data_IF_392824516698
#
_entry.id   IF_392824516698
#
_cell.length_a   1.000
_cell.length_b   1.000
_cell.length_c   1.000
_cell.angle_alpha   90.00
_cell.angle_beta   90.00
_cell.angle_gamma   90.00
#
_symmetry.space_group_name_H-M   'P 1'
#
loop_
_entity.id
_entity.type
_entity.pdbx_description
1 polymer ?
#
# COMPACT_ATOMS: atom_id res chain seq x y z
N UNK A 1 -61.35 -33.96 11.20
CA UNK A 1 -61.65 -32.50 11.41
C UNK A 1 -60.50 -31.74 11.77
N UNK A 2 -59.49 -31.00 11.96
CA UNK A 2 -58.28 -30.60 12.23
C UNK A 2 -57.45 -30.07 11.26
N UNK A 3 -57.68 -29.26 10.12
CA UNK A 3 -56.73 -28.82 9.44
C UNK A 3 -55.45 -27.77 10.23
N UNK A 4 -54.22 -28.41 9.80
CA UNK A 4 -53.22 -27.15 10.46
C UNK A 4 -52.95 -26.13 8.89
N UNK A 5 -53.01 -24.66 9.51
CA UNK A 5 -52.75 -24.20 8.39
C UNK A 5 -51.09 -23.86 8.14
N UNK A 6 -50.75 -23.72 7.34
CA UNK A 6 -49.68 -23.07 7.29
C UNK A 6 -49.10 -21.57 7.57
N UNK A 7 -48.35 -20.74 8.48
CA UNK A 7 -48.35 -19.42 8.30
C UNK A 7 -47.28 -18.81 7.65
N UNK A 8 -47.81 -18.00 6.88
CA UNK A 8 -47.63 -17.57 5.46
C UNK A 8 -46.41 -16.19 6.23
N UNK A 9 -45.00 -16.75 6.12
CA UNK A 9 -44.26 -16.17 6.34
C UNK A 9 -44.10 -14.38 5.57
N UNK A 10 -44.04 -13.10 6.39
CA UNK A 10 -43.96 -12.04 5.51
C UNK A 10 -42.77 -11.54 4.30
N UNK A 11 -43.42 -11.19 3.65
CA UNK A 11 -42.55 -10.31 2.49
C UNK A 11 -41.45 -9.45 2.69
N UNK A 12 -41.13 -9.12 4.26
CA UNK A 12 -40.02 -8.23 4.59
C UNK A 12 -38.69 -8.70 4.17
N UNK A 13 -38.37 -9.94 4.55
CA UNK A 13 -36.82 -10.64 4.90
C UNK A 13 -36.09 -10.99 3.09
N UNK A 14 -37.33 -10.02 2.07
CA UNK A 14 -36.68 -10.51 0.74
C UNK A 14 -35.68 -9.05 0.29
N UNK A 15 -36.14 -7.80 1.05
CA UNK A 15 -35.80 -6.74 0.59
C UNK A 15 -34.67 -6.69 1.33
N UNK A 16 -34.03 -7.28 2.09
CA UNK A 16 -32.49 -6.94 2.72
C UNK A 16 -31.81 -7.96 1.98
N UNK A 17 -31.67 -9.16 1.28
CA UNK A 17 -30.91 -9.72 0.47
C UNK A 17 -30.38 -9.50 -0.89
N UNK A 18 -31.49 -8.31 -1.70
CA UNK A 18 -30.90 -7.66 -2.25
C UNK A 18 -29.89 -6.53 -2.47
N UNK A 19 -29.18 -6.60 -1.62
CA UNK A 19 -28.10 -5.50 -1.23
C UNK A 19 -26.62 -5.80 -1.46
N UNK A 20 -26.85 -7.73 -1.08
CA UNK A 20 -25.98 -8.08 -1.53
C UNK A 20 -25.38 -8.77 -2.94
N UNK A 21 -24.24 -8.04 -3.35
CA UNK A 21 -24.15 -8.86 -4.85
C UNK A 21 -24.13 -10.50 -5.07
N UNK A 22 -24.82 -11.16 -5.34
CA UNK A 22 -25.19 -12.59 -5.82
C UNK A 22 -23.37 -12.63 -5.78
N UNK A 23 -22.15 -12.52 -5.94
CA UNK A 23 -20.77 -12.86 -5.89
C UNK A 23 -20.36 -12.16 -4.50
N UNK A 24 -20.81 -11.77 -3.67
CA UNK A 24 -20.16 -11.93 -2.67
C UNK A 24 -19.69 -12.80 -1.82
N UNK A 25 -18.49 -13.58 -1.92
CA UNK A 25 -18.16 -14.61 -1.07
C UNK A 25 -17.87 -14.11 0.26
N UNK A 26 -19.02 -15.09 1.15
CA UNK A 26 -19.05 -14.59 2.96
C UNK A 26 -17.55 -15.36 2.98
N UNK A 27 -17.10 -14.23 4.04
CA UNK A 27 -16.30 -14.58 4.65
C UNK A 27 -15.79 -15.38 6.11
N UNK A 28 -15.52 -15.83 6.62
CA UNK A 28 -15.25 -16.11 7.87
C UNK A 28 -14.95 -14.79 8.56
N UNK A 29 -16.09 -14.09 9.41
CA UNK A 29 -15.93 -12.89 10.12
C UNK A 29 -17.29 -11.64 9.46
N UNK A 30 -18.12 -12.02 8.53
CA UNK A 30 -18.49 -11.32 7.07
C UNK A 30 -19.61 -11.27 8.17
N UNK A 31 -20.55 -12.36 8.68
CA UNK A 31 -21.41 -12.73 9.67
C UNK A 31 -21.38 -11.61 11.02
N UNK A 32 -20.46 -11.89 11.48
CA UNK A 32 -20.24 -11.07 12.88
C UNK A 32 -20.74 -9.10 12.13
N UNK A 33 -20.05 -8.72 11.28
CA UNK A 33 -20.37 -7.59 10.45
C UNK A 33 -21.76 -7.18 10.14
N UNK A 34 -22.32 -8.42 9.53
CA UNK A 34 -23.66 -7.96 9.60
C UNK A 34 -24.46 -8.13 10.30
N UNK A 35 -24.41 -8.46 11.50
CA UNK A 35 -25.13 -8.58 12.17
C UNK A 35 -25.27 -7.47 13.54
N UNK A 36 -23.94 -6.92 13.18
CA UNK A 36 -24.19 -5.44 13.97
C UNK A 36 -24.69 -4.65 13.24
N UNK A 37 -24.57 -4.68 11.96
CA UNK A 37 -25.14 -3.49 11.09
C UNK A 37 -26.80 -3.83 11.25
N UNK A 38 -27.68 -5.04 11.24
CA UNK A 38 -28.71 -5.13 12.34
C UNK A 38 -29.38 -4.64 13.33
N UNK A 39 -28.40 -4.09 14.00
CA UNK A 39 -28.34 -3.45 15.48
C UNK A 39 -28.62 -2.47 15.23
N UNK A 40 -28.11 -1.41 14.35
CA UNK A 40 -28.20 0.35 14.30
C UNK A 40 -29.11 0.92 13.41
N UNK A 41 -30.12 -0.26 12.80
CA UNK A 41 -31.43 -0.11 11.90
C UNK A 41 -32.40 0.25 12.74
N UNK A 42 -31.99 -0.17 14.22
CA UNK A 42 -33.44 0.32 14.91
C UNK A 42 -33.86 2.21 15.31
N UNK A 43 -33.86 2.65 14.00
CA UNK A 43 -34.30 4.22 14.11
C UNK A 43 -36.12 4.02 14.47
N UNK A 44 -36.48 4.74 15.34
CA UNK A 44 -37.98 4.74 15.22
C UNK A 44 -38.61 5.27 14.15
N UNK A 45 -39.44 4.07 13.54
CA UNK A 45 -40.22 4.74 11.76
C UNK A 45 -41.20 5.72 12.45
N UNK A 46 -40.61 7.29 13.10
CA UNK A 46 -41.38 8.18 13.60
C UNK A 46 -40.84 9.67 12.49
N UNK A 47 -39.93 9.45 11.51
CA UNK A 47 -40.21 10.82 11.31
C UNK A 47 -40.39 10.50 9.45
N UNK A 48 -41.14 10.18 9.12
CA UNK A 48 -41.71 10.14 7.63
C UNK A 48 -42.58 10.47 7.38
N UNK A 49 -43.13 12.25 7.59
CA UNK A 49 -43.33 13.34 7.05
C UNK A 49 -42.85 14.19 6.68
N UNK A 50 -43.31 14.71 4.98
CA UNK A 50 -43.93 14.79 4.35
C UNK A 50 -44.20 14.62 2.79
N UNK A 51 -44.52 14.21 1.61
CA UNK A 51 -44.50 13.99 0.31
C UNK A 51 -46.08 14.50 -0.21
N UNK A 52 -45.78 15.99 0.05
CA UNK A 52 -47.26 16.76 -0.77
C UNK A 52 -47.32 16.80 -2.34
N UNK A 53 -47.95 16.04 -3.23
CA UNK A 53 -47.77 15.90 -4.65
C UNK A 53 -48.98 17.47 -4.93
N UNK A 54 -48.49 18.48 -5.38
CA UNK A 54 -49.70 18.76 -5.96
C UNK A 54 -50.34 18.79 -7.15
N UNK A 55 -51.46 18.49 -7.70
CA UNK A 55 -52.49 17.71 -8.82
C UNK A 55 -52.56 18.75 -9.96
N UNK A 56 -51.55 19.83 -10.10
CA UNK A 56 -51.49 20.23 -11.51
C UNK A 56 -49.19 20.66 -11.82
N UNK A 57 -49.44 19.47 -13.18
CA UNK A 57 -48.22 19.39 -13.42
C UNK A 57 -46.91 20.74 -13.87
N UNK A 58 -47.01 21.39 -12.74
CA UNK A 58 -45.58 22.47 -13.02
C UNK A 58 -44.51 22.01 -12.44
N UNK A 59 -42.96 21.83 -13.28
CA UNK A 59 -42.15 21.65 -12.56
C UNK A 59 -41.44 22.94 -11.92
N UNK A 60 -41.84 23.46 -11.05
CA UNK A 60 -40.96 24.66 -10.38
C UNK A 60 -39.55 24.28 -10.85
N UNK A 61 -38.64 25.25 -11.46
CA UNK A 61 -36.95 25.14 -10.93
C UNK A 61 -36.75 25.55 -9.76
N UNK A 62 -36.77 25.20 -8.68
CA UNK A 62 -36.24 24.78 -7.51
C UNK A 62 -34.81 25.65 -7.97
N UNK A 63 -34.46 26.96 -7.76
CA UNK A 63 -33.47 27.59 -7.73
C UNK A 63 -32.63 27.36 -6.36
N UNK A 64 -31.12 27.52 -6.88
CA UNK A 64 -30.30 27.23 -5.63
C UNK A 64 -29.98 26.07 -4.93
N UNK A 65 -30.02 24.59 -5.24
CA UNK A 65 -29.25 23.51 -4.15
C UNK A 65 -27.78 24.19 -3.74
N UNK A 66 -27.60 25.09 -2.39
CA UNK A 66 -26.17 25.05 -2.23
C UNK A 66 -25.09 24.01 -2.31
N UNK A 67 -24.09 24.63 -2.39
CA UNK A 67 -22.80 23.40 -2.77
C UNK A 67 -23.04 22.52 -1.76
N UNK A 68 -23.19 21.57 -2.57
CA UNK A 68 -22.71 20.15 -2.20
C UNK A 68 -21.15 20.11 -1.81
N UNK A 69 -20.68 19.91 -0.86
CA UNK A 69 -19.45 19.85 -0.86
C UNK A 69 -19.05 18.84 -1.43
N UNK A 70 -18.30 18.93 -2.55
CA UNK A 70 -17.48 18.26 -3.53
C UNK A 70 -16.86 17.19 -2.62
N UNK A 71 -17.23 15.84 -2.37
CA UNK A 71 -16.52 15.21 -1.33
C UNK A 71 -14.54 15.20 -1.26
N UNK A 72 -14.32 15.70 -0.41
CA UNK A 72 -13.04 15.30 -0.25
C UNK A 72 -12.07 14.35 -1.22
N UNK A 73 -11.66 15.11 -2.35
CA UNK A 73 -10.78 14.11 -3.49
C UNK A 73 -9.75 13.14 -2.46
N UNK A 74 -9.74 11.62 -2.78
CA UNK A 74 -9.35 10.70 -2.19
C UNK A 74 -7.77 11.14 -2.43
N UNK A 75 -7.67 11.41 -0.92
CA UNK A 75 -5.61 12.01 -0.57
C UNK A 75 -5.08 10.67 -0.80
N UNK A 76 -4.62 10.49 -2.12
CA UNK A 76 -3.32 9.52 -2.43
C UNK A 76 -2.18 10.59 -2.33
N UNK A 77 -1.16 10.24 -1.97
CA UNK A 77 0.00 11.37 -2.24
C UNK A 77 0.75 10.83 -3.83
N UNK A 78 1.41 11.53 -3.88
CA UNK A 78 1.87 11.01 -5.69
C UNK A 78 2.85 9.86 -5.61
N UNK A 79 3.18 9.54 -4.50
CA UNK A 79 4.50 8.32 -4.14
C UNK A 79 3.54 6.96 -3.83
N UNK A 80 2.20 7.30 -3.83
CA UNK A 80 1.46 5.67 -3.16
C UNK A 80 0.99 5.45 -4.18
N UNK A 81 0.90 4.16 -4.45
CA UNK A 81 -0.36 3.18 -5.17
C UNK A 81 -1.72 2.47 -5.14
N UNK A 82 -2.85 2.69 -5.68
CA UNK A 82 -3.47 2.47 -4.68
C UNK A 82 -4.45 1.25 -5.06
N UNK A 83 -5.18 0.48 -4.27
CA UNK A 83 -6.11 -0.14 -3.87
C UNK A 83 -6.96 -0.30 -3.41
N UNK A 84 -8.08 -0.78 -4.18
CA UNK A 84 -9.48 -0.61 -4.04
C UNK A 84 -10.14 -1.18 -4.74
N UNK A 85 -11.13 -2.40 -3.90
CA UNK A 85 -12.03 -3.95 -4.56
C UNK A 85 -11.34 -4.41 -6.09
N UNK A 86 -11.39 -4.26 -7.07
CA UNK A 86 -10.95 -5.00 -7.71
C UNK A 86 -9.63 -4.22 -8.85
N UNK A 87 -9.23 -2.85 -8.34
CA UNK A 87 -8.88 -2.15 -8.55
C UNK A 87 -7.47 -2.31 -7.68
N UNK A 88 -6.57 -3.03 -8.41
CA UNK A 88 -5.13 -2.71 -7.74
C UNK A 88 -3.84 -2.28 -8.65
N UNK A 89 -3.87 -0.93 -8.50
CA UNK A 89 -2.47 -0.69 -9.39
C UNK A 89 -1.55 -1.49 -10.14
N UNK A 90 -1.26 -1.44 -11.65
CA UNK A 90 -0.79 -2.46 -12.07
C UNK A 90 0.88 -2.32 -11.53
N UNK A 91 1.67 -1.22 -11.07
CA UNK A 91 2.77 -1.18 -9.96
C UNK A 91 3.23 -2.04 -8.92
N UNK A 92 1.65 -2.15 -8.23
CA UNK A 92 2.15 -3.38 -6.90
C UNK A 92 2.08 -4.99 -7.42
N UNK A 93 3.33 -5.52 -7.29
CA UNK A 93 3.98 -6.25 -7.64
C UNK A 93 4.45 -7.53 -6.37
N UNK A 94 3.81 -8.75 -6.64
CA UNK A 94 4.71 -9.36 -5.42
C UNK A 94 5.85 -9.36 -6.06
N UNK A 95 6.92 -10.07 -4.56
CA UNK A 95 8.40 -10.12 -4.25
C UNK A 95 9.05 -8.29 -4.07
N UNK A 96 7.91 -7.40 -3.72
CA UNK A 96 8.14 -6.31 -3.52
C UNK A 96 7.99 -5.96 -2.24
N UNK A 97 8.63 -4.89 -1.52
CA UNK A 97 8.38 -4.35 -0.07
C UNK A 97 7.44 -3.24 -0.30
N UNK A 98 6.14 -3.41 0.55
CA UNK A 98 5.42 -1.74 0.39
C UNK A 98 4.65 -1.41 1.79
N UNK A 99 4.97 -0.23 2.49
CA UNK A 99 4.51 0.11 3.43
C UNK A 99 2.97 1.02 3.04
N UNK A 100 2.10 0.29 4.13
CA UNK A 100 0.71 0.14 3.68
C UNK A 100 -0.12 1.38 4.84
N UNK A 101 -1.03 2.26 3.89
CA UNK A 101 -1.87 2.87 4.95
C UNK A 101 -3.49 2.60 4.63
N UNK A 102 -4.61 2.60 4.95
CA UNK A 102 -5.96 3.04 4.70
C UNK A 102 -5.53 4.15 4.12
N UNK A 103 -6.44 4.49 2.97
CA UNK A 103 -6.72 6.10 2.58
C UNK A 103 -7.80 6.86 3.51
N UNK A 104 -7.42 8.12 3.63
CA UNK A 104 -8.14 8.94 4.44
C UNK A 104 -7.41 8.99 6.10
N UNK A 105 -6.53 7.50 6.60
CA UNK A 105 -6.26 7.53 7.67
C UNK A 105 -4.59 8.10 7.99
N UNK A 106 -4.09 8.13 9.09
CA UNK A 106 -2.90 8.60 9.39
C UNK A 106 -2.36 7.24 9.63
N UNK A 107 -2.71 5.94 10.06
CA UNK A 107 -2.64 4.94 10.35
C UNK A 107 -2.03 3.78 9.10
N UNK A 108 -0.98 2.99 9.41
CA UNK A 108 -0.09 2.33 8.71
C UNK A 108 -0.83 1.15 9.20
N UNK A 109 -0.84 -0.11 8.26
CA UNK A 109 -0.78 -1.39 8.64
C UNK A 109 0.23 -1.97 8.91
N UNK A 110 0.33 -3.06 9.57
CA UNK A 110 2.01 -4.19 10.06
C UNK A 110 2.45 -2.62 11.35
N UNK A 111 2.27 -1.95 12.07
CA UNK A 111 2.30 -1.28 12.60
C UNK A 111 3.62 -0.47 12.23
N UNK A 112 3.02 0.18 10.57
CA UNK A 112 4.23 1.27 10.09
C UNK A 112 5.26 0.73 9.54
N UNK A 113 5.55 -1.06 9.37
CA UNK A 113 6.84 -1.34 8.86
C UNK A 113 6.60 -1.96 7.76
N UNK A 114 7.22 -1.46 6.87
CA UNK A 114 7.11 -1.83 4.91
C UNK A 114 7.41 -3.55 5.12
N UNK A 115 5.95 -4.64 4.70
CA UNK A 115 6.12 -6.05 4.21
C UNK A 115 6.24 -6.60 2.86
N UNK A 116 6.85 -7.40 2.48
CA UNK A 116 7.18 -8.08 1.46
C UNK A 116 5.79 -8.64 0.60
N UNK A 117 5.37 -8.45 -0.41
CA UNK A 117 4.11 -8.47 -0.90
C UNK A 117 4.43 -10.47 -1.52
N UNK A 118 3.92 -11.04 -1.09
CA UNK A 118 4.05 -12.44 -1.44
C UNK A 118 3.41 -13.12 -3.15
N UNK A 119 1.90 -12.74 -2.81
CA UNK A 119 0.50 -13.05 -3.17
C UNK A 119 -0.39 -11.98 -3.34
N UNK A 120 -1.13 -11.62 -4.76
CA UNK A 120 -2.27 -11.26 -4.61
C UNK A 120 -3.11 -11.91 -5.61
N UNK A 121 -4.07 -12.62 -4.85
CA UNK A 121 -5.11 -13.56 -5.21
C UNK A 121 -5.85 -13.32 -6.39
N UNK A 122 -6.82 -14.03 -6.98
CA UNK A 122 -7.71 -13.68 -7.84
C UNK A 122 -9.06 -13.71 -7.11
N UNK A 123 -9.62 -12.79 -7.98
CA UNK A 123 -11.31 -12.70 -7.83
C UNK A 123 -11.54 -11.16 -7.61
N UNK A 124 -12.37 -10.57 -7.31
CA UNK A 124 -13.30 -9.47 -7.13
C UNK A 124 -12.08 -8.69 -5.90
N UNK A 125 -12.63 -9.26 -5.17
CA UNK A 125 -11.65 -8.57 -3.93
C UNK A 125 -10.69 -9.80 -3.61
N UNK A 126 -9.17 -8.84 -3.99
CA UNK A 126 -7.95 -9.51 -4.39
C UNK A 126 -7.56 -10.01 -2.73
N UNK A 127 -7.32 -10.96 -2.34
CA UNK A 127 -6.41 -11.28 -1.06
C UNK A 127 -5.01 -10.81 -1.08
N UNK A 128 -4.50 -10.01 -0.80
CA UNK A 128 -3.37 -8.97 -1.06
C UNK A 128 -2.72 -9.50 0.79
N UNK A 129 -1.35 -10.98 0.28
CA UNK A 129 -0.77 -11.79 1.45
C UNK A 129 0.51 -11.27 1.47
N UNK A 130 1.02 -10.65 2.93
CA UNK A 130 2.58 -10.26 2.92
C UNK A 130 3.36 -11.42 3.89
N UNK A 131 4.03 -11.16 3.63
CA UNK A 131 5.24 -11.93 4.56
C UNK A 131 4.95 -11.60 5.78
N UNK A 132 4.54 -12.79 6.92
CA UNK A 132 4.28 -12.63 8.02
C UNK A 132 5.44 -13.03 8.71
N UNK A 133 5.78 -13.08 10.63
CA UNK A 133 6.10 -13.13 11.32
C UNK A 133 6.67 -14.84 12.01
N UNK A 134 5.55 -15.48 11.28
CA UNK A 134 5.28 -16.91 11.52
C UNK A 134 5.29 -17.82 10.30
N UNK A 135 6.15 -18.69 10.59
CA UNK A 135 5.88 -19.28 9.37
C UNK A 135 4.79 -20.53 8.98
N UNK A 136 3.97 -20.93 9.81
CA UNK A 136 2.80 -21.57 10.01
C UNK A 136 1.11 -20.88 10.35
N UNK A 137 1.48 -19.89 10.79
CA UNK A 137 0.61 -18.54 10.98
C UNK A 137 0.67 -17.41 10.70
N UNK A 138 0.14 -16.90 9.25
CA UNK A 138 0.39 -15.75 8.65
C UNK A 138 -1.02 -14.98 8.51
N UNK A 139 -0.62 -13.61 9.75
CA UNK A 139 -1.94 -13.00 9.92
C UNK A 139 -1.85 -11.52 8.97
N UNK A 140 -0.73 -11.77 8.11
CA UNK A 140 -0.26 -10.52 7.64
C UNK A 140 -0.59 -10.62 6.17
N UNK A 141 -2.38 -10.61 6.03
CA UNK A 141 -3.14 -10.57 5.03
C UNK A 141 -4.48 -9.66 4.75
N UNK A 142 -5.19 -9.26 3.74
CA UNK A 142 -6.18 -7.99 3.97
C UNK A 142 -6.62 -8.39 2.69
N UNK A 143 -7.65 -8.51 2.41
CA UNK A 143 -8.83 -8.03 0.79
C UNK A 143 -9.25 -6.38 0.97
N UNK A 144 -8.41 -6.17 -0.60
CA UNK A 144 -8.70 -5.09 -1.37
C UNK A 144 -9.91 -4.49 -1.18
N UNK A 145 -10.75 -4.68 -0.90
CA UNK A 145 -12.44 -4.21 -0.44
C UNK A 145 -12.78 -4.18 0.85
N UNK A 146 -11.86 -4.54 1.97
CA UNK A 146 -12.15 -4.36 3.41
C UNK A 146 -11.99 -3.37 3.66
N UNK A 147 -11.87 -2.01 3.00
CA UNK A 147 -11.48 -0.34 3.27
C UNK A 147 -12.83 0.35 1.86
N UNK A 148 -13.33 1.03 2.62
CA UNK A 148 -14.66 1.34 1.85
C UNK A 148 -13.93 2.66 0.61
N UNK A 149 -12.82 3.35 1.23
CA UNK A 149 -12.16 4.57 0.53
C UNK A 149 -11.04 3.60 0.02
N UNK A 150 -10.36 2.50 0.24
CA UNK A 150 -9.26 1.61 -0.11
C UNK A 150 -8.36 1.94 0.75
N UNK A 151 -6.71 1.28 0.04
CA UNK A 151 -5.45 1.24 0.92
C UNK A 151 -4.63 2.38 -0.49
N UNK A 152 -3.60 2.46 0.51
CA UNK A 152 -2.49 3.43 -0.11
C UNK A 152 -1.01 2.83 0.20
N UNK A 153 -0.53 2.34 -1.05
CA UNK A 153 0.51 1.60 -1.23
C UNK A 153 1.96 2.41 -1.40
N UNK A 154 2.60 2.51 -0.40
CA UNK A 154 4.20 3.03 -0.47
C UNK A 154 5.38 2.44 -0.90
N UNK A 155 6.27 2.17 -2.28
CA UNK A 155 7.30 1.17 -2.41
C UNK A 155 8.19 1.56 -0.99
N UNK A 156 9.48 0.48 -0.65
CA UNK A 156 9.95 0.18 0.23
C UNK A 156 11.10 -0.22 -0.66
N UNK A 157 12.59 0.40 -0.97
CA UNK A 157 13.46 0.07 -2.09
C UNK A 157 14.92 -0.55 -0.94
N UNK A 158 15.07 0.62 -0.54
CA UNK A 158 16.19 0.75 1.15
C UNK A 158 15.54 0.57 2.11
N UNK A 159 16.24 0.23 3.38
CA UNK A 159 16.11 0.62 4.71
C UNK A 159 16.82 0.89 5.55
N UNK A 160 16.99 0.87 6.94
CA UNK A 160 18.01 1.08 7.77
C UNK A 160 18.87 -0.35 8.00
N UNK A 161 20.10 -0.30 8.08
CA UNK A 161 20.57 -0.97 8.30
C UNK A 161 21.31 -1.74 6.79
N UNK A 162 20.82 -1.31 5.97
CA UNK A 162 21.69 -2.10 4.46
C UNK A 162 22.74 -1.52 4.51
N UNK A 163 23.81 -2.25 3.98
CA UNK A 163 25.61 -1.88 3.24
C UNK A 163 25.34 -2.02 2.00
N UNK A 164 26.28 -1.29 1.57
CA UNK A 164 26.58 -1.08 -0.22
C UNK A 164 27.65 -0.38 -0.08
N UNK A 165 29.09 -1.25 -0.69
CA UNK A 165 30.13 -0.50 -1.63
C UNK A 165 29.60 0.32 -2.33
N UNK A 166 31.03 1.24 -2.21
CA UNK A 166 30.78 2.45 -3.00
C UNK A 166 32.21 2.52 -4.08
N UNK A 167 31.66 2.54 -5.23
CA UNK A 167 32.08 2.45 -6.32
C UNK A 167 32.34 3.85 -7.34
N UNK A 168 33.70 4.40 -7.34
CA UNK A 168 33.41 5.32 -8.28
C UNK A 168 33.32 5.20 -9.67
N UNK A 169 32.96 6.81 -10.91
CA UNK A 169 33.02 5.95 -12.45
C UNK A 169 33.70 5.16 -12.84
N UNK A 170 35.01 5.24 -12.38
CA UNK A 170 35.92 4.07 -13.19
C UNK A 170 35.97 2.73 -12.46
N UNK A 171 35.00 2.89 -11.50
CA UNK A 171 34.49 1.24 -11.04
C UNK A 171 35.37 0.91 -10.18
N UNK A 172 36.64 1.52 -9.21
CA UNK A 172 37.07 2.19 -8.11
C UNK A 172 36.45 1.74 -7.07
N UNK A 173 36.87 0.81 -6.59
CA UNK A 173 36.13 0.57 -4.77
C UNK A 173 36.62 1.51 -3.72
N UNK A 174 36.03 2.33 -3.31
CA UNK A 174 36.84 3.70 -2.22
C UNK A 174 35.87 3.06 -0.74
N UNK A 175 34.84 2.45 -0.43
CA UNK A 175 34.77 1.67 0.98
C UNK A 175 32.96 1.14 0.73
N UNK A 176 32.78 1.49 2.09
CA UNK A 176 31.62 0.98 2.59
C UNK A 176 30.41 2.29 2.54
N UNK A 177 29.30 1.94 2.64
CA UNK A 177 28.19 2.99 3.24
C UNK A 177 27.12 2.21 3.50
N UNK A 178 26.86 2.46 5.50
CA UNK A 178 26.16 1.71 6.11
C UNK A 178 24.85 2.85 5.84
N UNK A 179 23.53 2.69 5.80
CA UNK A 179 22.01 3.13 6.02
C UNK A 179 22.23 3.39 7.68
N UNK A 180 22.06 4.74 8.01
CA UNK A 180 21.13 4.43 9.41
C UNK A 180 19.84 4.96 9.52
N UNK A 181 19.10 6.09 8.94
CA UNK A 181 17.85 6.10 8.89
C UNK A 181 17.38 6.45 6.92
N UNK A 182 16.87 6.34 6.73
CA UNK A 182 15.68 6.72 5.38
C UNK A 182 14.73 7.72 5.94
N UNK A 183 14.95 8.73 4.72
CA UNK A 183 13.47 9.34 4.64
C UNK A 183 12.72 9.61 3.91
N UNK A 184 11.69 9.18 4.24
CA UNK A 184 9.98 8.72 3.72
C UNK A 184 10.04 10.39 2.91
N UNK A 185 8.95 9.87 1.76
CA UNK A 185 8.60 8.96 1.06
C UNK A 185 9.61 8.42 0.14
N UNK A 186 9.81 6.89 -0.07
CA UNK A 186 10.46 6.71 -1.53
C UNK A 186 9.98 6.67 -2.52
N UNK A 187 9.73 6.98 -3.27
CA UNK A 187 9.30 7.66 -4.71
C UNK A 187 9.37 7.16 -6.12
N UNK A 188 8.62 5.98 -6.39
CA UNK A 188 8.90 4.87 -7.83
C UNK A 188 8.92 5.83 -8.77
N UNK A 189 9.72 5.98 -9.81
CA UNK A 189 9.90 6.53 -10.75
C UNK A 189 9.70 5.43 -12.36
N UNK A 190 9.97 4.39 -12.08
CA UNK A 190 9.44 3.41 -12.90
C UNK A 190 9.40 2.20 -12.40
N UNK A 191 8.45 1.47 -13.34
CA UNK A 191 8.79 -0.13 -13.45
C UNK A 191 8.67 -0.47 -14.84
N UNK A 192 9.69 -1.97 -15.08
CA UNK A 192 9.79 -2.22 -16.03
C UNK A 192 9.53 -3.54 -15.97
N UNK A 193 9.63 -4.61 -17.21
CA UNK A 193 9.15 -5.78 -17.34
C UNK A 193 9.86 -6.31 -18.00
N UNK A 194 10.89 -6.75 -18.24
CA UNK A 194 11.83 -7.43 -19.12
C UNK A 194 12.46 -8.79 -18.97
N UNK A 195 12.40 -9.57 -19.82
CA UNK A 195 12.69 -11.59 -19.86
C UNK A 195 12.10 -11.82 -18.81
N UNK A 196 11.11 -11.56 -18.32
CA UNK A 196 10.56 -12.39 -17.10
C UNK A 196 11.16 -11.48 -15.35
N UNK A 197 11.89 -11.02 -15.35
CA UNK A 197 12.91 -9.74 -14.33
C UNK A 197 11.80 -8.54 -14.78
N UNK A 198 11.36 -7.76 -13.27
CA UNK A 198 10.70 -6.93 -12.52
C UNK A 198 11.79 -5.76 -12.43
N UNK A 199 11.87 -4.84 -13.09
CA UNK A 199 12.98 -3.79 -12.62
C UNK A 199 11.79 -2.67 -12.23
N UNK A 200 12.51 -2.24 -10.87
CA UNK A 200 11.68 -0.57 -10.19
C UNK A 200 13.03 0.33 -10.07
N UNK A 201 12.53 1.63 -10.24
CA UNK A 201 13.34 2.70 -10.43
C UNK A 201 12.70 3.63 -9.06
N UNK A 202 13.78 3.63 -7.88
CA UNK A 202 13.28 4.02 -7.11
C UNK A 202 13.96 5.35 -6.53
N UNK A 203 13.62 6.75 -6.21
CA UNK A 203 14.13 7.83 -5.79
C UNK A 203 14.41 7.29 -4.37
N UNK A 204 15.45 7.51 -3.37
CA UNK A 204 15.46 7.27 -1.93
C UNK A 204 16.91 8.26 -1.46
N UNK A 205 16.43 8.89 -0.13
CA UNK A 205 17.06 10.22 0.37
C UNK A 205 17.37 9.45 1.88
N UNK A 206 18.56 9.48 2.18
CA UNK A 206 18.85 8.27 3.16
C UNK A 206 19.83 9.06 4.11
N UNK A 207 19.86 9.24 5.62
CA UNK A 207 21.18 9.49 6.29
C UNK A 207 22.03 8.00 6.24
N UNK A 208 23.83 8.09 6.32
CA UNK A 208 24.54 7.07 6.10
C UNK A 208 26.28 7.35 6.65
N UNK A 209 26.57 6.83 7.19
CA UNK A 209 27.91 6.81 7.72
C UNK A 209 28.87 6.38 6.41
N UNK A 210 29.63 6.70 5.72
CA UNK A 210 30.80 6.18 4.96
C UNK A 210 31.99 5.74 5.75
N UNK A 211 32.63 4.41 5.49
CA UNK A 211 33.68 4.12 5.60
C UNK A 211 34.56 3.75 4.51
N UNK A 212 35.74 4.15 4.59
CA UNK A 212 37.03 4.31 3.64
C UNK A 212 37.64 2.57 3.31
N UNK A 213 37.88 2.39 2.35
CA UNK A 213 38.99 0.92 2.45
C UNK A 213 40.54 1.94 2.39
N UNK A 214 41.20 1.63 3.57
CA UNK A 214 42.35 2.55 4.11
C UNK A 214 43.35 1.50 2.96
N UNK A 215 44.32 2.20 1.83
CA UNK A 215 45.14 1.87 1.01
C UNK A 215 46.68 2.33 2.40
N UNK A 216 47.52 1.22 2.72
CA UNK A 216 48.57 1.82 3.08
C UNK A 216 49.31 2.72 3.58
N UNK A 217 48.44 3.52 4.69
CA UNK A 217 48.95 4.95 5.18
C UNK A 217 48.89 5.35 6.42
N UNK A 218 49.98 5.64 6.95
CA UNK A 218 49.72 5.52 9.07
C UNK A 218 48.81 6.93 9.72
N UNK A 219 47.72 7.39 8.67
CA UNK A 219 46.79 8.14 9.65
C UNK A 219 45.33 7.12 9.69
N UNK A 220 45.07 6.66 11.14
CA UNK A 220 43.92 6.71 11.45
C UNK A 220 42.86 7.57 11.22
N UNK A 221 42.42 7.38 10.23
CA UNK A 221 40.79 8.37 10.08
C UNK A 221 39.70 7.28 9.97
N UNK A 222 39.54 6.70 11.67
CA UNK A 222 38.47 6.37 11.79
C UNK A 222 37.44 7.39 11.71
N UNK A 223 37.29 8.25 11.06
CA UNK A 223 35.92 9.23 11.19
C UNK A 223 34.92 8.61 10.23
N UNK A 224 33.77 8.26 10.86
CA UNK A 224 32.52 7.81 10.41
C UNK A 224 31.81 8.96 9.80
N UNK A 225 32.23 9.93 8.90
CA UNK A 225 31.17 10.72 8.47
C UNK A 225 29.75 10.97 8.42
N UNK A 226 29.04 11.19 9.05
CA UNK A 226 27.90 10.75 8.76
C UNK A 226 27.25 12.13 7.93
N UNK A 227 26.30 11.65 6.91
CA UNK A 227 26.38 12.01 5.50
C UNK A 227 24.53 11.86 5.13
N UNK A 228 23.87 12.68 4.67
CA UNK A 228 23.10 12.74 4.03
C UNK A 228 23.20 12.41 2.14
N UNK A 229 22.42 11.46 1.55
CA UNK A 229 22.67 11.11 0.45
C UNK A 229 21.24 10.95 -0.14
N UNK A 230 21.52 11.09 -1.75
CA UNK A 230 20.11 10.62 -2.29
C UNK A 230 20.34 10.81 -3.55
N UNK A 231 19.48 9.31 -4.33
CA UNK A 231 20.05 8.61 -5.50
C UNK A 231 18.49 8.02 -6.19
N UNK A 232 18.94 7.15 -7.20
CA UNK A 232 17.92 6.53 -7.64
C UNK A 232 18.65 4.64 -7.37
N UNK A 233 17.54 4.19 -6.32
CA UNK A 233 17.88 2.65 -6.32
C UNK A 233 17.05 2.39 -7.46
N UNK A 234 18.06 0.73 -7.88
CA UNK A 234 16.69 0.33 -8.97
C UNK A 234 16.91 -1.62 -8.22
N UNK A 235 15.79 -1.81 -7.84
CA UNK A 235 15.59 -2.94 -7.64
C UNK A 235 15.06 -3.67 -8.24
N UNK A 236 15.49 -5.06 -8.38
CA UNK A 236 15.33 -6.24 -9.91
C UNK A 236 14.71 -7.92 -8.85
N UNK A 237 14.02 -8.11 -9.51
CA UNK A 237 13.30 -8.91 -9.44
C UNK A 237 13.58 -10.20 -10.35
N UNK A 238 14.16 -11.20 -10.17
CA UNK A 238 14.60 -12.30 -10.91
C UNK A 238 13.47 -13.02 -11.25
N UNK A 239 13.10 -13.92 -12.29
CA UNK A 239 12.31 -15.21 -12.63
C UNK A 239 12.70 -15.77 -11.39
N UNK A 240 12.23 -16.63 -10.59
CA UNK A 240 12.10 -17.97 -9.43
C UNK A 240 12.69 -16.86 -8.44
N UNK A 241 13.08 -15.84 -8.33
CA UNK A 241 13.54 -15.31 -7.12
C UNK A 241 11.96 -14.58 -6.47
N UNK A 242 11.72 -15.01 -5.10
CA UNK A 242 11.13 -14.45 -3.94
C UNK A 242 10.69 -12.89 -3.56
N UNK A 243 11.70 -12.05 -3.90
CA UNK A 243 12.23 -11.33 -3.08
C UNK A 243 13.10 -10.29 -3.99
N UNK A 244 13.38 -9.16 -4.29
CA UNK A 244 13.66 -8.48 -5.30
C UNK A 244 14.72 -7.71 -4.10
N UNK A 245 15.75 -7.79 -4.99
CA UNK A 245 17.32 -7.06 -4.90
C UNK A 245 17.27 -5.59 -4.80
N UNK A 246 18.21 -4.60 -4.27
CA UNK A 246 18.79 -3.53 -4.54
C UNK A 246 19.74 -4.12 -5.77
N UNK A 247 19.89 -3.48 -6.78
CA UNK A 247 21.14 -3.93 -7.07
C UNK A 247 22.51 -3.03 -7.12
N UNK A 248 21.87 -1.08 -7.31
CA UNK A 248 22.53 -0.29 -7.12
C UNK A 248 21.43 0.61 -6.64
N UNK A 249 22.45 1.95 -6.37
CA UNK A 249 21.87 3.10 -6.38
C UNK A 249 22.76 4.07 -6.92
N UNK A 250 22.14 4.78 -8.39
CA UNK A 250 22.82 5.23 -9.02
C UNK A 250 22.84 6.72 -8.80
N UNK A 251 23.48 7.69 -9.34
CA UNK A 251 23.76 9.19 -9.48
C UNK A 251 23.87 9.72 -7.63
N UNK A 252 24.68 8.53 -6.91
CA UNK A 252 24.80 8.98 -5.48
C UNK A 252 25.37 10.04 -5.37
N UNK A 253 25.49 11.27 -4.23
CA UNK A 253 26.42 12.17 -3.95
C UNK A 253 26.65 12.33 -2.65
N UNK A 254 27.86 12.13 -2.00
CA UNK A 254 28.51 11.99 -0.99
C UNK A 254 29.36 13.45 -0.74
N UNK A 255 29.14 13.89 0.12
CA UNK A 255 30.16 15.28 0.38
C UNK A 255 31.22 15.16 -0.21
N UNK A 256 31.81 13.88 0.58
CA UNK A 256 33.37 13.51 0.69
C UNK A 256 33.79 12.63 -0.77
N UNK A 257 32.77 12.51 -1.57
CA UNK A 257 32.70 11.98 -3.13
C UNK A 257 31.79 12.11 -4.08
N UNK A 258 32.35 13.03 -4.98
CA UNK A 258 31.57 14.02 -6.00
C UNK A 258 30.18 12.95 -6.41
N UNK A 259 30.50 12.19 -7.53
CA UNK A 259 29.27 10.97 -7.82
C UNK A 259 30.21 9.87 -8.19
N UNK A 260 29.31 8.73 -6.99
CA UNK A 260 29.17 7.51 -7.06
C UNK A 260 28.21 6.60 -7.24
N UNK A 261 28.35 5.21 -7.46
CA UNK A 261 27.24 4.51 -7.94
C UNK A 261 27.51 3.14 -6.27
N UNK A 262 26.10 3.02 -5.55
CA UNK A 262 26.28 2.39 -4.48
C UNK A 262 25.91 0.93 -4.95
N UNK A 263 26.71 -0.18 -4.65
CA UNK A 263 26.19 -1.75 -4.80
C UNK A 263 26.02 -2.18 -3.84
N UNK A 264 25.10 -3.27 -3.78
CA UNK A 264 25.04 -4.08 -2.42
C UNK A 264 26.30 -5.23 -2.39
N UNK A 265 26.86 -4.93 -1.03
CA UNK A 265 27.28 -5.40 -0.60
C UNK A 265 27.61 -7.23 -0.46
N UNK A 266 27.86 -8.18 -1.37
CA UNK A 266 27.42 -9.25 -1.57
C UNK A 266 28.57 -10.24 -0.27
#
# INVERSE_FOLDING_TARGET
MAEYELGTVRDEDEVCLRKLSVYATLRPGDLDRALLKLTDIRRPLSDLSEWTRDKRGHCEVLQDREDVPVPEQLEIREHELLVKGFDVDKRIIPGFRYLIRYIGAREYLFNGEARLLETIGLGYGKRLTFQGDRLNFNDCYFWSDSSTDGFAFSVEAIREGNSFLVLTADLQEVGTVQVHKVDYPQKELGTRVENSAVTKEVRVRFACSVRHRQTRSLINVSTQNFQVAEGVAELVKERGQKEATVTCIRGVRIETIVVCTLHMDL
#
